data_IF_411115005912
#
_entry.id   IF_411115005912
#
_cell.length_a   1.000
_cell.length_b   1.000
_cell.length_c   1.000
_cell.angle_alpha   90.00
_cell.angle_beta   90.00
_cell.angle_gamma   90.00
#
_symmetry.space_group_name_H-M   'P 1'
#
loop_
_entity.id
_entity.type
_entity.pdbx_description
1 polymer ?
#
# COMPACT_ATOMS: atom_id res chain seq x y z
N UNK A 1 -1.96 -22.98 13.44
CA UNK A 1 -2.26 -21.89 11.92
C UNK A 1 -1.77 -23.29 10.80
N UNK A 2 -3.18 -23.67 9.62
CA UNK A 2 -2.68 -23.98 8.84
C UNK A 2 -2.19 -22.67 7.69
N UNK A 3 -1.24 -23.27 7.14
CA UNK A 3 0.08 -22.28 5.86
C UNK A 3 -1.29 -22.50 4.74
N UNK A 4 -1.91 -21.23 4.51
CA UNK A 4 -2.18 -21.17 3.23
C UNK A 4 -1.84 -21.91 1.69
N UNK A 5 -2.30 -22.98 1.40
CA UNK A 5 -1.52 -23.63 -0.27
C UNK A 5 -1.74 -22.81 -0.79
N UNK A 6 -2.56 -21.82 -0.98
CA UNK A 6 -2.42 -20.65 -2.00
C UNK A 6 -0.82 -20.02 -1.99
N UNK A 7 -0.62 -19.64 -3.70
CA UNK A 7 0.36 -18.89 -4.21
C UNK A 7 0.05 -16.87 -3.65
N UNK A 8 1.00 -16.33 -3.59
CA UNK A 8 1.09 -14.84 -3.48
C UNK A 8 0.04 -14.32 -4.85
N UNK A 9 -0.15 -15.03 -5.86
CA UNK A 9 -0.84 -14.21 -7.03
C UNK A 9 -1.98 -14.73 -6.75
N UNK A 10 -1.81 -16.03 -6.32
CA UNK A 10 -3.50 -16.62 -6.31
C UNK A 10 -4.42 -15.62 -4.91
N UNK A 11 -3.85 -15.23 -3.82
CA UNK A 11 -3.85 -13.98 -2.85
C UNK A 11 -4.62 -13.23 -3.38
N UNK A 12 -3.57 -12.48 -4.16
CA UNK A 12 -3.86 -11.27 -4.86
C UNK A 12 -5.26 -11.15 -5.50
N UNK A 13 -5.10 -12.04 -6.39
CA UNK A 13 -6.65 -12.03 -7.40
C UNK A 13 -7.88 -12.79 -6.37
N UNK A 14 -7.71 -13.09 -5.24
CA UNK A 14 -8.88 -13.56 -4.13
C UNK A 14 -9.19 -12.68 -3.59
N UNK A 15 -8.08 -11.30 -3.14
CA UNK A 15 -8.55 -9.70 -2.88
C UNK A 15 -8.81 -9.11 -3.82
N UNK A 16 -8.86 -8.97 -4.91
CA UNK A 16 -9.31 -8.06 -5.83
C UNK A 16 -10.49 -8.88 -5.87
N UNK A 17 -10.68 -9.73 -6.42
CA UNK A 17 -12.42 -10.31 -6.71
C UNK A 17 -13.19 -9.91 -5.17
N UNK A 18 -12.58 -10.29 -4.54
CA UNK A 18 -13.59 -9.78 -3.68
C UNK A 18 -13.82 -8.11 -3.25
N UNK A 19 -12.71 -7.75 -3.19
CA UNK A 19 -12.97 -6.08 -3.16
C UNK A 19 -13.79 -5.41 -4.54
N UNK A 20 -13.93 -6.18 -5.62
CA UNK A 20 -14.82 -6.03 -6.66
C UNK A 20 -16.53 -6.67 -6.16
N UNK A 21 -16.28 -7.73 -5.78
CA UNK A 21 -17.47 -8.51 -5.53
C UNK A 21 -18.64 -7.24 -4.02
N UNK A 22 -18.06 -6.73 -3.42
CA UNK A 22 -18.66 -6.27 -2.44
C UNK A 22 -18.45 -4.87 -1.98
N UNK A 23 -18.33 -4.31 -3.70
CA UNK A 23 -17.92 -2.81 -3.70
C UNK A 23 -16.90 -1.86 -3.00
N UNK A 24 -15.86 -2.22 -2.73
CA UNK A 24 -14.62 -1.65 -1.96
C UNK A 24 -14.37 -0.45 -2.54
N UNK A 25 -14.31 0.67 -1.88
CA UNK A 25 -13.72 2.08 -2.38
C UNK A 25 -12.65 1.67 -3.38
N UNK A 26 -11.19 1.14 -2.19
CA UNK A 26 -10.40 1.12 -1.98
C UNK A 26 -9.75 0.06 -3.67
N UNK A 27 -8.78 0.35 -4.02
CA UNK A 27 -8.56 -0.36 -5.29
C UNK A 27 -7.17 -1.32 -3.97
N UNK A 28 -6.44 -2.66 -4.75
CA UNK A 28 -6.04 -3.66 -4.71
C UNK A 28 -4.42 -2.85 -3.72
N UNK A 29 -3.78 -1.79 -4.85
CA UNK A 29 -2.40 -1.41 -4.05
C UNK A 29 -2.71 -0.49 -3.09
N UNK A 30 -3.93 0.20 -2.60
CA UNK A 30 -4.09 0.95 -1.70
C UNK A 30 -3.90 0.06 -0.01
N UNK A 31 -5.19 -1.18 -1.00
CA UNK A 31 -5.34 -2.00 0.36
C UNK A 31 -3.82 -2.73 0.92
N UNK A 32 -3.17 -3.45 0.01
CA UNK A 32 -1.89 -4.01 -0.10
C UNK A 32 -1.05 -3.25 0.84
N UNK A 33 -0.96 -1.94 0.36
CA UNK A 33 -0.08 -1.03 1.44
C UNK A 33 -0.69 -0.57 2.86
N UNK A 34 -2.20 -0.24 3.01
CA UNK A 34 -2.67 -0.23 4.22
C UNK A 34 -2.41 -0.78 5.29
N UNK A 35 -3.00 -2.87 4.97
CA UNK A 35 -2.31 -3.78 5.32
C UNK A 35 -0.91 -3.74 5.67
N UNK A 36 -0.12 -3.88 5.27
CA UNK A 36 1.21 -3.82 5.88
C UNK A 36 1.93 -2.01 6.20
N UNK A 37 0.33 -1.05 5.94
CA UNK A 37 1.04 -0.02 7.29
C UNK A 37 0.89 -0.27 8.44
N UNK A 38 -0.10 -0.72 8.63
CA UNK A 38 -0.96 -1.75 9.95
C UNK A 38 -0.31 -2.40 10.68
N UNK A 39 0.05 -3.62 9.84
CA UNK A 39 1.81 -3.91 10.48
C UNK A 39 2.70 -3.91 10.85
N UNK A 40 2.90 -2.99 10.03
CA UNK A 40 4.48 -2.24 10.66
C UNK A 40 4.38 -0.71 11.57
N UNK A 41 2.70 -0.95 12.11
CA UNK A 41 2.43 0.22 13.14
C UNK A 41 3.17 -0.23 14.49
N UNK A 42 4.01 0.62 15.27
CA UNK A 42 4.06 0.67 16.33
C UNK A 42 3.16 0.41 17.84
N UNK A 43 1.54 0.18 16.89
CA UNK A 43 0.81 -0.33 17.91
C UNK A 43 0.12 -1.72 17.87
N UNK A 44 -0.48 -2.52 18.53
CA UNK A 44 -1.02 -3.61 18.70
C UNK A 44 -2.28 -3.63 17.58
N UNK A 45 -2.39 -3.84 16.11
CA UNK A 45 -3.67 -3.91 15.46
C UNK A 45 -4.05 -4.83 15.66
N UNK A 46 -5.66 -4.93 15.75
CA UNK A 46 -6.19 -6.51 14.96
C UNK A 46 -6.61 -5.89 13.70
N UNK A 47 -6.04 -7.21 13.00
CA UNK A 47 -6.58 -7.78 11.72
C UNK A 47 -8.31 -7.89 11.14
N UNK A 48 -9.05 -7.18 12.07
CA UNK A 48 -10.40 -7.52 11.90
C UNK A 48 -10.88 -5.81 11.52
N UNK A 49 -9.94 -5.19 12.51
CA UNK A 49 -10.34 -3.26 12.47
C UNK A 49 -9.60 -2.85 10.90
N UNK A 50 -8.88 -3.65 10.37
CA UNK A 50 -8.17 -2.77 9.07
C UNK A 50 -9.08 -3.26 8.21
N UNK A 51 -9.74 -4.47 7.89
CA UNK A 51 -10.58 -4.86 7.29
C UNK A 51 -11.63 -4.27 7.50
N UNK A 52 -12.38 -3.71 8.39
CA UNK A 52 -13.59 -2.95 8.89
C UNK A 52 -13.33 -1.50 8.28
N UNK A 53 -12.13 -1.18 7.99
CA UNK A 53 -11.56 0.38 7.41
C UNK A 53 -11.54 0.29 5.62
N UNK A 54 -11.70 -0.61 5.41
CA UNK A 54 -11.83 -0.83 3.79
C UNK A 54 -13.38 -0.68 3.26
N UNK A 55 -14.34 -0.52 4.35
CA UNK A 55 -15.64 -0.16 3.52
C UNK A 55 -16.09 0.72 4.83
N UNK A 56 -15.10 2.06 5.21
CA UNK A 56 -15.87 3.27 6.05
C UNK A 56 -16.19 2.80 7.63
N UNK A 57 -15.89 1.54 7.57
CA UNK A 57 -15.46 1.06 8.97
C UNK A 57 -17.14 0.15 9.31
N UNK A 58 -17.75 0.33 8.33
CA UNK A 58 -19.11 -1.06 8.21
C UNK A 58 -18.66 -2.02 7.07
N UNK A 59 -18.49 -3.15 7.57
CA UNK A 59 -18.66 -4.38 6.78
C UNK A 59 -19.52 -4.52 5.74
N UNK A 60 -19.27 -4.80 4.69
CA UNK A 60 -19.99 -5.04 3.32
C UNK A 60 -21.33 -5.86 4.16
N UNK A 61 -22.23 -6.08 3.09
CA UNK A 61 -23.47 -7.18 3.06
C UNK A 61 -23.64 -8.05 2.91
N UNK A 62 -23.06 -9.08 4.10
CA UNK A 62 -22.51 -10.55 3.69
C UNK A 62 -23.52 -11.35 3.55
N UNK A 63 -24.19 -11.68 2.57
CA UNK A 63 -25.26 -12.89 2.49
C UNK A 63 -25.44 -14.44 3.50
N UNK A 64 -24.04 -14.55 3.77
CA UNK A 64 -24.24 -16.32 4.51
C UNK A 64 -23.41 -16.04 5.27
N UNK A 65 -22.73 -17.18 6.01
CA UNK A 65 -22.06 -17.53 6.76
C UNK A 65 -20.85 -17.54 5.91
N UNK A 66 -21.06 -18.32 5.05
CA UNK A 66 -20.13 -19.10 3.62
C UNK A 66 -19.79 -17.60 3.07
N UNK A 67 -19.71 -16.49 3.00
CA UNK A 67 -19.56 -15.54 2.76
C UNK A 67 -18.41 -14.62 3.66
N UNK A 68 -18.87 -15.06 4.84
CA UNK A 68 -18.00 -14.22 6.36
C UNK A 68 -16.97 -15.32 6.15
N UNK A 69 -16.85 -16.04 6.19
CA UNK A 69 -15.67 -17.18 6.53
C UNK A 69 -14.67 -16.97 5.33
N UNK A 70 -15.23 -16.86 4.11
CA UNK A 70 -14.75 -16.63 2.76
C UNK A 70 -14.37 -15.24 3.22
N UNK A 71 -14.44 -13.92 3.77
CA UNK A 71 -13.74 -12.78 3.32
C UNK A 71 -12.96 -12.95 4.36
N UNK A 72 -13.11 -13.64 6.10
CA UNK A 72 -12.17 -13.78 6.84
C UNK A 72 -10.67 -14.42 6.37
N UNK A 73 -11.24 -15.48 5.54
CA UNK A 73 -10.47 -16.72 5.21
C UNK A 73 -9.17 -16.13 4.60
N UNK A 74 -9.57 -14.90 3.06
CA UNK A 74 -8.93 -14.37 2.52
C UNK A 74 -8.13 -13.52 3.05
N UNK A 75 -8.63 -12.96 3.85
CA UNK A 75 -7.95 -11.14 4.62
C UNK A 75 -7.45 -11.61 5.36
N UNK A 76 -7.99 -11.91 6.54
CA UNK A 76 -7.25 -12.24 7.58
C UNK A 76 -6.11 -13.07 7.91
N UNK A 77 -6.35 -14.31 7.33
CA UNK A 77 -5.48 -15.53 7.72
C UNK A 77 -4.67 -15.29 5.96
N UNK A 78 -4.84 -15.39 4.43
CA UNK A 78 -4.16 -15.71 3.83
C UNK A 78 -3.53 -14.40 3.65
N UNK A 79 -4.07 -13.18 3.48
CA UNK A 79 -3.22 -11.74 2.97
C UNK A 79 -2.96 -11.26 4.31
N UNK A 80 -2.56 -11.11 5.38
CA UNK A 80 -2.33 -10.63 6.62
C UNK A 80 -1.17 -11.29 6.57
N UNK A 81 -1.33 -12.86 7.27
CA UNK A 81 -0.11 -13.61 7.09
C UNK A 81 1.01 -13.59 5.98
N UNK A 82 0.64 -13.41 4.79
CA UNK A 82 1.70 -13.29 3.52
C UNK A 82 2.23 -11.83 3.79
N UNK A 83 1.59 -10.72 4.20
CA UNK A 83 2.11 -9.48 4.11
C UNK A 83 3.08 -9.37 5.43
N UNK A 84 2.48 -10.32 6.44
CA UNK A 84 3.72 -10.62 7.82
C UNK A 84 4.90 -10.94 7.66
N UNK A 85 5.08 -11.79 6.33
CA UNK A 85 6.14 -12.16 6.10
C UNK A 85 7.59 -10.92 5.83
N UNK A 86 7.02 -9.75 5.18
CA UNK A 86 7.93 -8.70 4.98
C UNK A 86 8.06 -7.78 6.07
N UNK A 87 7.53 -8.64 7.36
CA UNK A 87 7.92 -7.76 8.63
C UNK A 87 9.36 -8.85 9.60
N UNK A 88 9.63 -9.92 9.11
CA UNK A 88 10.45 -10.88 9.48
C UNK A 88 11.74 -10.99 8.93
N UNK A 89 12.64 -10.24 9.41
CA UNK A 89 13.51 -9.95 9.18
C UNK A 89 14.32 -11.10 8.85
N UNK A 90 14.37 -12.28 9.34
CA UNK A 90 14.47 -13.89 8.67
C UNK A 90 14.21 -14.03 7.77
N UNK A 91 13.33 -13.60 6.96
CA UNK A 91 12.56 -14.36 5.77
C UNK A 91 13.35 -13.67 4.24
N UNK A 92 13.85 -12.60 4.45
CA UNK A 92 14.67 -11.53 3.65
C UNK A 92 14.00 -11.39 2.41
N UNK A 93 12.58 -11.13 2.80
CA UNK A 93 11.29 -10.73 1.96
C UNK A 93 11.31 -9.08 1.77
N UNK A 94 11.77 -8.00 1.15
CA UNK A 94 11.57 -6.92 1.46
C UNK A 94 9.97 -6.88 0.46
N UNK A 95 9.53 -5.89 1.29
CA UNK A 95 7.86 -5.28 0.85
C UNK A 95 8.28 -4.44 -0.79
N UNK A 96 7.37 -4.80 -2.12
CA UNK A 96 7.56 -3.99 -3.11
C UNK A 96 6.29 -3.27 -3.60
N UNK A 97 6.31 -2.06 -3.87
CA UNK A 97 5.33 -1.42 -4.32
C UNK A 97 4.95 -2.00 -5.62
N UNK A 98 3.85 -1.54 -6.10
CA UNK A 98 3.17 -2.33 -7.73
C UNK A 98 4.24 -1.62 -8.41
N UNK A 99 4.14 -2.55 -8.99
CA UNK A 99 5.07 -2.49 -10.61
C UNK A 99 4.63 -2.18 -11.68
N UNK A 100 5.21 -1.19 -12.60
CA UNK A 100 4.47 -0.23 -13.40
C UNK A 100 5.12 -0.25 -14.92
N UNK A 101 4.36 -0.20 -15.99
CA UNK A 101 5.38 -0.24 -16.74
C UNK A 101 6.05 1.24 -16.91
N UNK A 102 7.21 1.39 -18.09
CA UNK A 102 7.29 2.68 -18.58
C UNK A 102 6.40 3.52 -19.13
N UNK A 103 6.19 4.81 -18.91
CA UNK A 103 5.33 5.84 -18.70
C UNK A 103 5.08 6.44 -20.22
N UNK A 104 4.76 6.43 -21.35
CA UNK A 104 4.98 6.72 -22.70
C UNK A 104 4.29 8.31 -23.10
N UNK A 105 3.22 8.63 -22.10
CA UNK A 105 2.83 9.91 -22.44
C UNK A 105 2.62 10.85 -20.34
N UNK A 106 2.18 11.86 -20.76
CA UNK A 106 2.16 12.44 -19.52
C UNK A 106 0.86 12.05 -18.56
N UNK A 107 -0.35 12.08 -19.35
CA UNK A 107 -1.45 11.13 -18.69
C UNK A 107 -1.09 9.58 -17.93
N UNK A 108 -0.34 8.92 -18.66
CA UNK A 108 0.84 7.86 -17.89
C UNK A 108 1.19 7.89 -16.54
N UNK A 109 1.84 8.96 -16.66
CA UNK A 109 2.97 9.59 -15.81
C UNK A 109 2.21 10.05 -14.73
N UNK A 110 0.85 10.52 -14.88
CA UNK A 110 -0.03 11.03 -13.79
C UNK A 110 -0.44 10.07 -13.37
N UNK A 111 -0.98 9.43 -14.19
CA UNK A 111 -1.56 7.74 -13.34
C UNK A 111 -0.64 7.02 -12.44
N UNK A 112 0.62 7.17 -12.95
CA UNK A 112 1.54 6.44 -11.99
C UNK A 112 2.11 6.88 -11.35
N UNK A 113 1.75 8.63 -11.07
CA UNK A 113 2.19 9.44 -9.72
C UNK A 113 0.95 9.00 -8.44
N UNK A 114 -0.17 8.97 -9.74
CA UNK A 114 -1.40 8.93 -8.30
C UNK A 114 -1.68 7.07 -7.69
N UNK A 115 -1.09 6.51 -8.58
CA UNK A 115 -1.04 4.94 -8.12
C UNK A 115 0.17 5.01 -6.63
N UNK A 116 0.95 5.25 -6.91
CA UNK A 116 2.32 5.72 -5.86
C UNK A 116 1.71 6.35 -4.93
N UNK A 117 1.46 7.54 -5.35
CA UNK A 117 0.64 8.78 -4.05
C UNK A 117 -0.36 8.16 -2.96
N UNK A 118 -1.22 7.07 -4.25
CA UNK A 118 -2.51 6.11 -3.30
C UNK A 118 -1.94 5.34 -2.18
N UNK A 119 -0.72 4.56 -2.86
CA UNK A 119 0.46 3.27 -1.87
C UNK A 119 0.68 4.21 -0.86
N UNK A 120 1.43 4.77 -0.78
CA UNK A 120 2.10 5.67 0.30
C UNK A 120 1.36 6.42 1.35
N UNK A 121 0.22 6.72 0.89
CA UNK A 121 -0.84 7.62 1.47
C UNK A 121 -1.21 6.09 2.39
N UNK A 122 -1.89 5.24 2.16
CA UNK A 122 -3.25 4.38 2.25
C UNK A 122 -1.87 3.70 3.56
N UNK A 123 -0.71 3.31 3.17
CA UNK A 123 0.32 2.94 4.12
C UNK A 123 0.41 3.80 5.60
N UNK A 124 0.99 4.97 5.30
CA UNK A 124 1.31 6.18 6.08
C UNK A 124 -0.30 6.29 7.01
N UNK A 125 -1.86 6.24 6.48
CA UNK A 125 -2.47 6.61 7.11
C UNK A 125 -2.79 5.40 7.99
N UNK A 126 -2.36 4.14 7.77
CA UNK A 126 -2.87 2.58 8.15
C UNK A 126 -1.57 2.66 9.18
N UNK A 127 -0.35 3.13 9.11
CA UNK A 127 0.15 2.78 9.90
C UNK A 127 0.91 3.70 11.48
N UNK A 128 -0.09 4.81 11.13
CA UNK A 128 -0.80 5.94 12.32
C UNK A 128 -1.96 5.22 12.66
N UNK A 129 -3.07 4.52 12.61
CA UNK A 129 -3.76 3.85 13.07
C UNK A 129 -4.53 5.35 13.55
N UNK A 130 -4.78 6.08 13.47
CA UNK A 130 -5.78 7.33 13.84
C UNK A 130 -5.32 8.43 14.70
N UNK A 131 -3.95 8.01 15.07
CA UNK A 131 -3.14 8.47 16.34
C UNK A 131 -2.16 9.66 15.88
N UNK A 132 -2.59 10.82 16.34
CA UNK A 132 -1.85 12.47 16.18
C UNK A 132 -0.70 12.69 16.58
N UNK A 133 0.04 11.81 17.81
CA UNK A 133 1.10 12.04 17.97
C UNK A 133 1.42 10.81 18.91
N UNK A 134 2.03 10.17 17.59
CA UNK A 134 2.91 8.83 17.63
C UNK A 134 4.39 8.62 18.16
N UNK A 135 4.91 7.91 19.19
CA UNK A 135 6.23 8.47 19.71
C UNK A 135 7.40 7.34 18.70
N UNK A 136 8.21 8.16 17.75
CA UNK A 136 8.77 6.92 16.44
C UNK A 136 10.37 7.36 17.17
N UNK A 137 10.99 6.28 16.92
CA UNK A 137 12.88 6.67 17.00
C UNK A 137 13.19 7.36 15.51
N UNK A 138 14.21 7.96 16.26
CA UNK A 138 14.87 8.67 15.40
C UNK A 138 14.93 8.26 13.91
N UNK A 139 15.27 7.09 13.37
CA UNK A 139 14.99 6.76 12.35
C UNK A 139 14.16 5.91 11.71
N UNK A 140 12.87 5.93 12.69
CA UNK A 140 11.67 5.61 11.92
C UNK A 140 11.09 7.36 11.37
N UNK A 141 11.34 8.09 12.14
CA UNK A 141 10.60 9.25 12.15
C UNK A 141 11.35 9.79 10.81
N UNK A 142 12.39 10.07 10.72
CA UNK A 142 13.10 9.82 9.13
C UNK A 142 13.01 9.55 8.22
N UNK A 143 12.55 8.35 7.90
CA UNK A 143 11.98 7.24 7.09
C UNK A 143 10.66 8.18 6.97
N UNK A 144 9.43 8.29 7.62
CA UNK A 144 8.62 8.92 7.86
C UNK A 144 8.47 10.23 6.80
N UNK A 145 9.17 11.35 7.03
CA UNK A 145 9.72 13.00 6.54
C UNK A 145 9.85 11.92 5.16
N UNK A 146 10.94 11.53 4.59
CA UNK A 146 10.87 10.97 3.55
C UNK A 146 9.73 10.66 2.67
N UNK A 147 9.02 9.37 3.14
CA UNK A 147 7.43 9.17 2.58
C UNK A 147 6.79 10.45 2.30
N UNK A 148 6.81 10.99 3.36
CA UNK A 148 5.38 11.97 2.97
C UNK A 148 5.95 13.10 1.93
N UNK A 149 7.43 13.40 2.34
CA UNK A 149 7.92 13.90 1.00
C UNK A 149 7.54 13.86 -0.44
N UNK A 150 7.70 12.08 -0.53
CA UNK A 150 7.59 11.67 -1.84
C UNK A 150 6.08 11.79 -2.28
N UNK A 151 4.97 11.86 -1.26
CA UNK A 151 3.87 12.16 -1.48
C UNK A 151 3.77 13.09 -1.98
N UNK A 152 3.92 14.17 -1.63
CA UNK A 152 3.81 15.65 -2.04
C UNK A 152 4.25 15.75 -3.69
N UNK A 153 5.57 14.95 -3.56
CA UNK A 153 6.19 14.84 -5.19
C UNK A 153 5.09 14.78 -5.89
N UNK A 154 4.34 13.11 -5.72
CA UNK A 154 3.44 12.35 -6.65
C UNK A 154 1.97 13.44 -6.76
N UNK A 155 2.09 14.25 -5.59
CA UNK A 155 0.64 15.25 -5.78
C UNK A 155 1.36 15.97 -6.52
N UNK A 156 2.20 16.97 -6.60
CA UNK A 156 3.14 17.86 -7.70
C UNK A 156 2.90 17.21 -9.24
N UNK A 157 3.08 16.42 -9.29
CA UNK A 157 2.81 15.41 -10.64
C UNK A 157 1.39 15.42 -11.00
N UNK A 158 0.75 15.16 -10.32
CA UNK A 158 -0.46 14.69 -10.44
C UNK A 158 -1.33 16.29 -10.77
N UNK A 159 -0.75 17.16 -10.05
CA UNK A 159 -1.53 18.41 -10.23
C UNK A 159 -1.03 19.47 -11.76
N UNK A 160 0.02 19.00 -12.34
CA UNK A 160 0.50 19.10 -13.48
C UNK A 160 -0.68 19.65 -14.37
N UNK A 161 -0.54 20.86 -15.50
CA UNK A 161 -1.44 21.43 -15.84
C UNK A 161 -1.64 20.54 -16.93
N UNK A 162 -2.80 20.29 -17.44
CA UNK A 162 -3.21 19.35 -18.91
C UNK A 162 -3.30 19.60 -19.76
N UNK A 163 -2.73 21.04 -19.99
CA UNK A 163 -1.92 21.28 -21.12
C UNK A 163 -0.29 21.64 -21.10
N UNK A 164 0.12 21.13 -20.12
CA UNK A 164 1.93 20.87 -20.12
C UNK A 164 2.44 20.44 -21.48
N UNK A 165 3.05 21.01 -22.34
CA UNK A 165 3.66 19.99 -23.59
C UNK A 165 4.73 19.40 -22.96
N UNK A 166 5.32 18.56 -22.64
CA UNK A 166 6.73 18.07 -22.64
C UNK A 166 7.37 17.47 -23.82
N UNK A 167 8.45 17.91 -23.86
CA UNK A 167 9.21 16.78 -25.43
C UNK A 167 9.45 15.60 -24.87
N UNK A 168 9.79 14.49 -25.16
CA UNK A 168 10.43 13.49 -25.26
C UNK A 168 11.42 13.05 -24.16
N UNK A 169 12.31 13.95 -24.29
CA UNK A 169 13.49 13.89 -23.15
C UNK A 169 13.20 14.41 -22.33
N UNK A 170 12.52 15.66 -21.63
CA UNK A 170 11.78 15.85 -20.30
C UNK A 170 10.75 14.49 -19.76
N UNK A 171 10.11 14.39 -20.65
CA UNK A 171 9.64 12.92 -20.34
C UNK A 171 10.16 11.71 -19.63
N UNK A 172 11.52 11.55 -20.61
CA UNK A 172 12.21 10.51 -19.94
C UNK A 172 12.75 11.09 -18.68
N UNK A 173 13.33 11.99 -18.85
CA UNK A 173 13.10 12.38 -17.39
C UNK A 173 12.58 12.54 -16.01
N UNK A 174 11.05 12.59 -16.06
CA UNK A 174 10.37 12.99 -15.07
C UNK A 174 10.06 11.59 -14.82
N UNK A 175 9.84 10.32 -16.09
CA UNK A 175 9.33 9.26 -15.58
C UNK A 175 10.44 8.38 -15.07
N UNK A 176 12.18 8.52 -15.66
CA UNK A 176 13.33 8.38 -14.50
C UNK A 176 13.36 8.88 -12.84
N UNK A 177 13.02 9.97 -12.86
CA UNK A 177 12.89 10.66 -11.85
C UNK A 177 11.37 9.91 -10.85
N UNK A 178 10.65 9.73 -11.40
CA UNK A 178 9.67 9.02 -10.50
C UNK A 178 9.99 7.31 -10.20
N UNK A 179 10.72 6.55 -11.16
CA UNK A 179 11.52 5.27 -10.94
C UNK A 179 12.52 5.60 -9.66
N UNK A 180 13.33 6.49 -9.41
CA UNK A 180 13.94 6.70 -8.18
C UNK A 180 12.93 7.10 -6.60
N UNK A 181 12.26 7.73 -6.99
CA UNK A 181 10.99 8.27 -6.12
C UNK A 181 10.56 6.54 -5.31
N UNK A 182 10.52 6.10 -6.33
CA UNK A 182 9.77 4.54 -5.66
C UNK A 182 10.93 3.81 -5.30
N UNK A 183 12.26 3.87 -5.42
CA UNK A 183 13.02 2.65 -5.26
C UNK A 183 13.57 3.60 -3.63
N UNK A 184 13.64 5.25 -3.51
CA UNK A 184 13.35 5.86 -2.18
C UNK A 184 12.13 4.89 -1.42
N UNK A 185 11.40 5.09 -1.96
CA UNK A 185 9.79 4.53 -0.96
C UNK A 185 10.20 3.47 -0.59
N UNK A 186 10.80 2.37 -1.39
CA UNK A 186 10.86 1.27 -0.83
C UNK A 186 11.97 1.10 0.43
N UNK A 187 13.26 1.38 -0.10
CA UNK A 187 14.10 1.58 1.10
C UNK A 187 13.09 1.88 2.34
N UNK A 188 12.82 3.25 2.46
CA UNK A 188 11.98 3.19 3.66
C UNK A 188 11.07 3.19 4.15
N UNK A 189 9.98 2.35 3.24
CA UNK A 189 8.88 1.62 3.92
C UNK A 189 9.19 0.42 4.61
N UNK A 190 10.72 -0.14 3.76
CA UNK A 190 11.22 -1.36 4.00
C UNK A 190 12.16 -1.04 6.09
N UNK A 191 12.52 0.08 5.79
CA UNK A 191 13.06 0.61 6.95
C UNK A 191 11.96 0.48 8.39
N UNK A 192 10.88 1.20 8.05
CA UNK A 192 10.04 1.55 8.49
C UNK A 192 9.63 0.40 9.17
N UNK A 193 9.29 -0.87 8.39
CA UNK A 193 8.36 -1.97 8.59
C UNK A 193 9.32 -2.84 9.25
N UNK A 194 10.60 -2.86 9.08
CA UNK A 194 11.53 -4.22 10.15
C UNK A 194 11.72 -3.06 11.35
N UNK A 195 11.92 -1.79 11.73
CA UNK A 195 12.28 -1.53 12.91
C UNK A 195 10.89 -1.00 14.05
N UNK A 196 9.51 -1.42 13.31
CA UNK A 196 8.49 -1.32 14.41
C UNK A 196 7.37 -2.37 14.26
N UNK A 197 7.86 -3.71 13.64
CA UNK A 197 7.27 -5.15 13.84
C UNK A 197 7.93 -6.04 14.52
#
# INVERSE_FOLDING_TARGET
MSKSNLTQSKINSEVQRLLEKYDCNYKFHEVRAAFMGAIASPYVVDPVFELNALWDGEFPELDSTQAIDEVRQIFLEDFWNLLAEHADEAADRPFELTSLAAPATLTELKAQAQLRGEELDAFMDAFYQDQENVELSDEVAESVDIIEELIGMCSELMNMDPDTSLSPDELKELAGNMNKMRDMAEIELNNIILSCA
#
